data_IF_452379143072
#
_entry.id   IF_452379143072
#
_cell.length_a   1.000
_cell.length_b   1.000
_cell.length_c   1.000
_cell.angle_alpha   90.00
_cell.angle_beta   90.00
_cell.angle_gamma   90.00
#
_symmetry.space_group_name_H-M   'P 1'
#
loop_
_entity.id
_entity.type
_entity.pdbx_description
1 polymer ?
#
# COMPACT_ATOMS: atom_id res chain seq x y z
N UNK A 1 -14.32 21.01 -19.56
CA UNK A 1 -13.04 21.20 -18.89
C UNK A 1 -12.82 20.60 -17.72
N UNK A 2 -11.62 19.88 -17.36
CA UNK A 2 -11.43 19.01 -16.45
C UNK A 2 -10.15 20.24 -15.31
N UNK A 3 -10.94 20.07 -14.33
CA UNK A 3 -9.60 20.85 -12.76
C UNK A 3 -8.18 19.50 -12.74
N UNK A 4 -8.30 18.23 -12.57
CA UNK A 4 -8.01 17.64 -12.40
C UNK A 4 -7.72 16.30 -13.50
N UNK A 5 -6.80 15.51 -13.73
CA UNK A 5 -6.57 14.40 -14.29
C UNK A 5 -5.98 13.73 -14.23
N UNK A 6 -6.55 12.15 -13.67
CA UNK A 6 -5.41 11.58 -13.35
C UNK A 6 -5.07 10.01 -14.15
N UNK A 7 -3.66 10.04 -14.22
CA UNK A 7 -3.13 9.24 -15.00
C UNK A 7 -2.69 7.78 -14.42
N UNK A 8 -3.62 6.83 -15.36
CA UNK A 8 -3.02 5.52 -14.96
C UNK A 8 -4.42 5.29 -14.05
N UNK A 9 -5.28 4.11 -14.00
CA UNK A 9 -6.09 3.27 -13.11
C UNK A 9 -5.72 2.48 -12.56
N UNK A 10 -4.56 1.91 -12.01
CA UNK A 10 -3.83 1.47 -10.79
C UNK A 10 -4.56 1.55 -9.53
N UNK A 11 -4.18 0.79 -8.44
CA UNK A 11 -4.43 1.18 -7.01
C UNK A 11 -4.35 2.53 -6.66
N UNK A 12 -3.06 3.48 -7.07
CA UNK A 12 -2.74 4.67 -6.68
C UNK A 12 -3.81 5.32 -7.46
N UNK A 13 -3.77 5.44 -8.66
CA UNK A 13 -4.62 6.36 -9.42
C UNK A 13 -6.01 6.62 -8.90
N UNK A 14 -6.85 5.30 -8.52
CA UNK A 14 -8.11 5.04 -8.26
C UNK A 14 -8.28 5.26 -6.46
N UNK A 15 -7.04 5.36 -5.44
CA UNK A 15 -7.27 6.16 -4.62
C UNK A 15 -7.27 7.22 -4.45
N UNK A 16 -6.19 8.06 -5.16
CA UNK A 16 -6.50 9.72 -5.47
C UNK A 16 -7.81 10.12 -6.00
N UNK A 17 -8.29 9.56 -7.38
CA UNK A 17 -9.38 9.62 -7.49
C UNK A 17 -10.83 9.95 -6.53
N UNK A 18 -10.21 8.73 -5.77
CA UNK A 18 -11.27 8.99 -4.56
C UNK A 18 -11.50 9.80 -3.77
N UNK A 19 -9.84 10.31 -2.88
CA UNK A 19 -9.48 11.29 -2.46
C UNK A 19 -10.07 12.64 -3.15
N UNK A 20 -10.01 12.74 -4.25
CA UNK A 20 -10.45 13.85 -5.16
C UNK A 20 -11.96 14.38 -5.07
N UNK A 21 -12.50 13.28 -5.22
CA UNK A 21 -14.09 13.04 -5.04
C UNK A 21 -14.74 13.93 -3.81
N UNK A 22 -13.91 13.91 -3.10
CA UNK A 22 -14.39 14.69 -1.97
C UNK A 22 -14.87 16.19 -2.55
N UNK A 23 -14.06 16.06 -3.13
CA UNK A 23 -13.82 17.89 -3.29
C UNK A 23 -14.77 18.52 -4.20
N UNK A 24 -15.17 19.26 -4.55
CA UNK A 24 -16.00 20.50 -5.73
C UNK A 24 -14.85 20.42 -6.97
N UNK A 25 -15.18 20.03 -7.83
CA UNK A 25 -14.54 19.86 -8.96
C UNK A 25 -15.15 18.88 -10.02
N UNK A 26 -14.59 18.91 -11.50
CA UNK A 26 -13.99 17.95 -12.43
C UNK A 26 -13.21 16.82 -12.74
N UNK A 27 -13.45 15.78 -12.41
CA UNK A 27 -12.54 14.96 -11.65
C UNK A 27 -12.35 13.50 -13.65
N UNK A 28 -11.04 13.57 -13.80
CA UNK A 28 -10.89 12.66 -14.72
C UNK A 28 -9.56 11.75 -14.43
N UNK A 29 -9.97 10.22 -15.08
CA UNK A 29 -9.26 9.46 -14.95
C UNK A 29 -9.30 9.04 -16.27
N UNK A 30 -7.38 8.62 -16.57
CA UNK A 30 -7.48 8.17 -18.09
C UNK A 30 -6.73 6.39 -17.55
N UNK A 31 -6.72 5.43 -18.43
CA UNK A 31 -6.53 3.95 -18.44
C UNK A 31 -6.02 3.96 -19.74
N UNK A 32 -4.78 3.48 -19.95
CA UNK A 32 -4.11 3.38 -21.74
C UNK A 32 -5.11 1.51 -21.71
N UNK A 33 -5.06 0.91 -20.82
CA UNK A 33 -5.94 -0.87 -20.96
C UNK A 33 -7.15 -0.61 -20.94
N UNK A 34 -7.89 -1.61 -21.57
CA UNK A 34 -9.25 -2.01 -21.44
C UNK A 34 -10.07 -1.79 -20.39
N UNK A 35 -9.57 -1.97 -19.04
CA UNK A 35 -10.05 -1.29 -17.78
C UNK A 35 -9.09 -1.00 -16.64
N UNK A 36 -9.41 -0.97 -15.75
CA UNK A 36 -8.65 -0.49 -14.52
C UNK A 36 -8.02 -1.72 -13.73
N UNK A 37 -7.01 -1.28 -12.96
CA UNK A 37 -6.03 -2.10 -12.55
C UNK A 37 -5.30 -3.64 -13.23
N UNK A 38 -5.81 -3.59 -14.24
CA UNK A 38 -4.91 -4.18 -15.21
C UNK A 38 -3.48 -4.66 -15.33
N UNK A 39 -2.62 -3.87 -14.33
CA UNK A 39 -1.09 -3.97 -14.36
C UNK A 39 -0.70 -4.62 -13.05
N UNK A 40 0.08 -3.64 -12.40
CA UNK A 40 0.70 -4.15 -11.02
C UNK A 40 -0.62 -4.65 -9.78
N UNK A 41 -1.41 -3.76 -10.08
CA UNK A 41 -2.42 -3.55 -9.04
C UNK A 41 -3.23 -4.62 -9.14
N UNK A 42 -3.45 -5.88 -9.90
CA UNK A 42 -3.94 -6.91 -10.04
C UNK A 42 -2.91 -7.80 -9.77
N UNK A 43 -1.69 -8.25 -10.51
CA UNK A 43 -0.74 -8.81 -10.16
C UNK A 43 0.27 -8.69 -8.91
N UNK A 44 -0.66 -8.67 -7.91
CA UNK A 44 0.18 -8.75 -6.58
C UNK A 44 0.07 -9.47 -5.56
N UNK A 45 0.69 -9.90 -4.20
CA UNK A 45 0.38 -11.05 -3.43
C UNK A 45 -0.62 -10.33 -2.58
N UNK A 46 -1.41 -9.13 -2.68
CA UNK A 46 -2.09 -8.72 -1.63
C UNK A 46 -1.82 -8.54 0.10
N UNK A 47 -0.57 -8.68 -0.24
CA UNK A 47 0.13 -8.38 1.45
C UNK A 47 0.27 -7.35 2.16
N UNK A 48 -0.82 -6.38 2.90
CA UNK A 48 -0.43 -5.19 3.67
C UNK A 48 0.96 -5.30 4.04
N UNK A 49 1.75 -4.38 3.88
CA UNK A 49 3.43 -4.62 4.42
C UNK A 49 3.07 -3.71 5.84
N UNK A 50 3.84 -4.68 6.63
CA UNK A 50 4.02 -3.52 8.37
C UNK A 50 5.22 -2.79 8.45
N UNK A 51 5.87 -2.63 7.45
CA UNK A 51 6.61 -1.63 7.68
C UNK A 51 7.92 -1.58 8.12
N UNK A 52 8.18 -2.90 8.77
CA UNK A 52 9.74 -3.49 9.37
C UNK A 52 11.02 -3.57 8.32
N UNK A 53 10.74 -3.64 7.03
CA UNK A 53 11.17 -4.15 5.76
C UNK A 53 11.86 -2.29 5.43
N UNK A 54 11.41 -1.54 4.96
CA UNK A 54 11.85 -0.19 4.87
C UNK A 54 12.94 0.31 5.59
N UNK A 55 14.12 1.05 4.78
CA UNK A 55 14.98 1.79 6.13
C UNK A 55 14.45 3.25 6.77
N UNK A 56 14.59 2.55 7.88
CA UNK A 56 14.02 3.95 9.19
C UNK A 56 14.55 5.39 8.48
N UNK A 57 13.86 6.19 8.16
CA UNK A 57 13.84 7.50 8.26
C UNK A 57 13.45 7.98 6.50
N UNK A 58 13.40 6.79 6.17
CA UNK A 58 12.95 7.30 4.21
C UNK A 58 11.33 7.24 4.64
N UNK A 59 10.83 7.80 3.42
CA UNK A 59 9.00 7.89 3.09
C UNK A 59 8.64 6.77 3.18
N UNK A 60 9.30 6.26 1.84
CA UNK A 60 8.96 4.44 2.32
C UNK A 60 8.63 3.84 3.19
N UNK A 61 9.35 4.31 4.44
CA UNK A 61 9.05 3.25 6.29
C UNK A 61 8.05 4.21 6.73
N UNK A 62 7.79 5.55 6.81
CA UNK A 62 6.81 6.28 7.13
C UNK A 62 5.32 6.10 6.71
N UNK A 63 5.54 5.67 5.04
CA UNK A 63 3.59 5.48 4.38
C UNK A 63 3.92 4.19 4.94
N UNK A 64 4.57 3.13 4.66
CA UNK A 64 4.40 1.95 5.23
C UNK A 64 3.44 1.49 6.26
N UNK A 65 3.94 2.15 7.49
CA UNK A 65 3.38 1.94 8.78
C UNK A 65 2.17 2.75 8.85
N UNK A 66 2.48 4.16 8.16
CA UNK A 66 1.03 4.61 8.55
C UNK A 66 -0.35 3.78 7.32
N UNK A 67 0.63 3.97 6.15
CA UNK A 67 -0.65 2.93 4.96
C UNK A 67 -1.08 1.75 6.03
N UNK A 68 -0.46 0.63 6.62
CA UNK A 68 -1.11 -0.21 7.67
C UNK A 68 -1.76 0.30 8.41
N UNK A 69 -1.69 1.25 9.39
CA UNK A 69 -2.28 1.50 10.25
C UNK A 69 -3.82 1.76 9.88
N UNK A 70 -3.94 2.58 8.68
CA UNK A 70 -4.92 3.14 7.83
C UNK A 70 -5.70 2.41 7.01
N UNK A 71 -5.18 1.16 6.97
CA UNK A 71 -5.59 -0.11 6.03
C UNK A 71 -7.47 -0.95 6.99
N UNK A 72 -7.12 -1.60 7.91
CA UNK A 72 -8.56 -1.66 7.95
C UNK A 72 -9.64 -0.88 7.69
N UNK A 73 -9.80 0.38 8.01
CA UNK A 73 -10.57 1.34 8.06
C UNK A 73 -10.85 1.11 6.41
N UNK A 74 -9.50 2.08 5.61
CA UNK A 74 -10.04 2.04 4.29
C UNK A 74 -10.72 0.48 3.38
N UNK A 75 -10.45 -0.65 3.49
CA UNK A 75 -10.83 -2.02 3.17
C UNK A 75 -12.33 -1.86 3.66
N UNK A 76 -13.07 -1.80 4.52
CA UNK A 76 -14.22 -1.64 5.65
C UNK A 76 -15.10 -0.71 5.01
N UNK A 77 -14.21 0.24 3.97
CA UNK A 77 -15.15 1.66 3.17
C UNK A 77 -14.98 1.40 2.09
N UNK A 78 -14.42 0.55 1.30
CA UNK A 78 -14.41 -0.06 0.22
C UNK A 78 -15.13 -1.61 0.17
N UNK A 79 -15.32 -1.67 1.30
CA UNK A 79 -16.23 -3.23 1.83
C UNK A 79 -15.17 -4.61 0.68
N UNK A 80 -13.73 -4.12 1.20
CA UNK A 80 -12.77 -5.35 0.55
C UNK A 80 -12.65 -6.12 1.87
N UNK A 81 -12.08 -7.53 1.57
CA UNK A 81 -12.03 -7.91 2.80
C UNK A 81 -11.01 -8.00 3.26
N UNK A 82 -10.38 -7.72 4.56
CA UNK A 82 -9.25 -7.56 5.15
C UNK A 82 -9.21 -8.68 6.40
N UNK A 83 -8.39 -9.29 6.75
CA UNK A 83 -8.05 -9.96 7.61
C UNK A 83 -6.16 -9.52 8.13
N UNK A 84 -6.25 -9.28 9.60
CA UNK A 84 -4.87 -9.17 10.15
C UNK A 84 -4.54 -10.46 10.84
N UNK A 85 -4.26 -11.28 10.16
CA UNK A 85 -3.64 -12.85 10.15
C UNK A 85 -2.13 -12.74 10.58
N UNK A 86 -1.31 -11.80 10.52
CA UNK A 86 0.06 -11.74 10.59
C UNK A 86 0.59 -12.25 9.99
N UNK A 87 2.03 -12.04 10.08
CA UNK A 87 2.88 -12.62 9.18
C UNK A 87 4.31 -13.08 9.81
N UNK A 88 5.15 -14.00 9.50
CA UNK A 88 6.67 -14.74 9.96
C UNK A 88 7.63 -14.22 8.75
N UNK A 89 8.66 -14.19 9.83
CA UNK A 89 9.55 -14.07 8.71
C UNK A 89 10.46 -15.32 9.37
N UNK A 90 11.31 -16.34 8.90
CA UNK A 90 11.99 -17.50 9.09
C UNK A 90 13.37 -17.23 8.58
N UNK A 91 14.44 -17.42 9.38
CA UNK A 91 15.70 -17.98 9.06
C UNK A 91 16.38 -19.71 9.32
N UNK A 92 17.07 -20.30 8.81
CA UNK A 92 17.18 -21.47 8.23
C UNK A 92 19.04 -21.64 8.82
N UNK A 93 19.56 -20.23 9.06
CA UNK A 93 20.94 -20.26 9.88
C UNK A 93 21.44 -19.25 10.31
N UNK A 94 22.20 -19.14 10.76
CA UNK A 94 23.01 -18.18 11.84
C UNK A 94 23.19 -16.53 10.93
N UNK A 95 23.58 -17.15 9.45
CA UNK A 95 23.44 -15.39 8.78
C UNK A 95 21.79 -14.97 8.97
N UNK A 96 20.60 -15.75 8.66
CA UNK A 96 19.40 -15.28 8.26
C UNK A 96 19.17 -14.70 10.13
N UNK A 97 19.82 -15.56 11.33
CA UNK A 97 19.26 -14.94 12.94
C UNK A 97 19.96 -13.82 13.17
N UNK A 98 20.75 -13.27 12.60
CA UNK A 98 21.57 -11.98 12.64
C UNK A 98 21.02 -10.55 11.70
N UNK A 99 20.50 -10.91 10.86
CA UNK A 99 19.13 -10.58 9.60
C UNK A 99 17.90 -10.06 10.26
N UNK A 100 17.48 -11.44 11.57
CA UNK A 100 16.07 -11.51 12.26
C UNK A 100 16.15 -10.16 13.10
N UNK A 101 17.89 -10.26 14.09
CA UNK A 101 17.77 -9.46 14.78
C UNK A 101 17.80 -8.35 14.55
N UNK A 102 18.31 -7.54 13.26
CA UNK A 102 18.01 -6.83 12.77
C UNK A 102 16.90 -5.91 12.25
N UNK A 103 16.06 -6.93 11.70
CA UNK A 103 14.94 -7.01 11.64
C UNK A 103 13.98 -6.13 12.87
N UNK A 104 14.07 -7.06 14.37
CA UNK A 104 13.22 -7.01 15.42
C UNK A 104 13.89 -5.33 15.77
N UNK A 105 14.67 -4.96 15.78
CA UNK A 105 15.51 -3.74 15.95
C UNK A 105 15.26 -2.75 15.31
N UNK A 106 14.69 -2.91 13.94
CA UNK A 106 13.91 -1.56 13.48
C UNK A 106 12.41 -1.81 13.80
N UNK A 107 12.04 -2.83 14.18
CA UNK A 107 10.68 -2.82 14.55
C UNK A 107 9.80 -2.34 15.35
N UNK A 108 10.70 -1.81 16.52
CA UNK A 108 10.72 -0.54 17.79
C UNK A 108 10.76 0.60 17.67
N UNK A 109 10.71 0.87 16.38
CA UNK A 109 11.15 2.40 16.42
C UNK A 109 10.01 3.48 15.95
#
# INVERSE_FOLDING_TARGET
MFDVVVIGGGVIGGSILRELTKLKGNFCLLEKEEDVAMGQSRANSGIVHAGFDAIPGTLKAKFNVLGNKMMPAYAKDLGVKYRNNGSLVLGFNEQDYQTLLGLKERAVV
#
